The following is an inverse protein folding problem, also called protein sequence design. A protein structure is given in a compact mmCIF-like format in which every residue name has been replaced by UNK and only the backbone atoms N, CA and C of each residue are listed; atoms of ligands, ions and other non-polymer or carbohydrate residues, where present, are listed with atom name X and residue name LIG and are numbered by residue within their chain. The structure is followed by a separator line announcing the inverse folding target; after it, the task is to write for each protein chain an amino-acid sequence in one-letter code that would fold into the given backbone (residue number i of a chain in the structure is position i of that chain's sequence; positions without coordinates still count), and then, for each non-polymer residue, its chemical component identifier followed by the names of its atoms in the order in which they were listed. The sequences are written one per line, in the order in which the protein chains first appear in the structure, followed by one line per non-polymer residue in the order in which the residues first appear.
data_IF_901011150895
#
_entry.id   IF_901011150895
#
_cell.length_a   1.000
_cell.length_b   1.000
_cell.length_c   1.000
_cell.angle_alpha   90.00
_cell.angle_beta   90.00
_cell.angle_gamma   90.00
#
_symmetry.space_group_name_H-M   'P 1'
#
loop_
_entity.id
_entity.type
_entity.pdbx_description
1 polymer ?
#
# COMPACT_ATOMS: atom_id res chain seq x y z
N UNK A 1 15.54 1.32 15.82
CA UNK A 1 14.39 0.82 16.55
C UNK A 1 13.28 -0.15 15.69
N UNK A 2 13.74 -1.73 15.53
CA UNK A 2 12.96 -2.10 15.28
C UNK A 2 11.33 -2.64 14.87
N UNK A 3 11.01 -2.18 13.70
CA UNK A 3 9.25 -1.61 13.95
C UNK A 3 8.93 -2.74 14.15
N UNK A 4 8.18 -2.60 15.01
CA UNK A 4 7.30 -3.34 15.97
C UNK A 4 5.46 -3.31 15.50
N UNK A 5 5.66 -3.72 14.22
CA UNK A 5 4.26 -3.48 13.38
C UNK A 5 4.68 -4.88 11.61
N UNK A 6 3.47 -5.32 10.89
CA UNK A 6 3.59 -5.68 9.82
C UNK A 6 2.72 -4.39 9.07
N UNK A 7 3.47 -4.52 8.18
CA UNK A 7 3.50 -2.87 7.08
C UNK A 7 3.68 -3.63 5.65
N UNK A 8 3.09 -3.10 4.87
CA UNK A 8 3.06 -3.56 3.31
C UNK A 8 3.36 -2.54 2.50
N UNK A 9 4.36 -2.01 2.05
CA UNK A 9 4.87 -0.52 1.03
C UNK A 9 4.80 -1.03 0.01
N UNK A 10 3.65 -0.77 -1.22
CA UNK A 10 3.58 -0.66 -2.83
C UNK A 10 4.29 -0.17 -3.27
N UNK A 11 5.53 0.04 -3.85
CA UNK A 11 6.04 1.51 -4.59
C UNK A 11 5.34 0.94 -6.14
N UNK A 12 4.38 2.33 -6.84
CA UNK A 12 4.10 2.36 -8.13
C UNK A 12 4.91 2.67 -9.19
N UNK A 13 4.75 2.51 -10.21
CA UNK A 13 5.81 3.29 -11.34
C UNK A 13 5.69 4.47 -11.74
N UNK A 14 6.72 4.69 -12.05
CA UNK A 14 6.95 6.10 -12.53
C UNK A 14 6.39 6.50 -14.18
N UNK A 15 5.20 6.90 -14.10
CA UNK A 15 4.72 6.76 -15.50
C UNK A 15 5.14 8.51 -15.57
N UNK A 16 6.05 9.02 -15.51
CA UNK A 16 6.56 10.34 -15.93
C UNK A 16 7.92 10.35 -16.63
N UNK A 17 8.77 8.84 -17.12
CA UNK A 17 9.01 8.89 -18.22
C UNK A 17 8.98 7.98 -19.43
N UNK A 18 7.73 7.83 -19.73
CA UNK A 18 6.88 7.96 -21.14
C UNK A 18 6.36 8.90 -21.80
N UNK A 19 7.10 10.29 -21.83
CA UNK A 19 6.89 11.49 -22.49
C UNK A 19 6.93 11.25 -23.78
N UNK A 20 5.90 10.70 -24.41
CA UNK A 20 5.56 10.75 -26.01
C UNK A 20 4.43 10.77 -26.11
N UNK A 21 3.48 11.84 -25.88
CA UNK A 21 2.13 12.34 -26.55
C UNK A 21 0.66 11.53 -26.05
N UNK A 22 0.95 10.74 -25.54
CA UNK A 22 -0.50 9.77 -25.12
C UNK A 22 -1.54 10.88 -24.42
N UNK A 23 -2.87 11.01 -24.60
CA UNK A 23 -3.76 11.79 -23.77
C UNK A 23 -3.42 10.76 -22.54
N UNK A 24 -3.45 11.99 -21.43
CA UNK A 24 -3.74 12.01 -19.79
C UNK A 24 -4.46 10.25 -19.79
N UNK A 25 -4.12 9.38 -18.93
CA UNK A 25 -4.71 8.23 -18.97
C UNK A 25 -6.20 8.46 -18.23
N UNK A 26 -7.09 7.45 -18.70
CA UNK A 26 -8.30 7.45 -18.51
C UNK A 26 -8.77 7.90 -16.99
N UNK A 27 -7.91 7.14 -16.19
CA UNK A 27 -7.40 8.20 -14.25
C UNK A 27 -7.61 9.48 -14.19
N UNK A 28 -6.48 9.96 -14.99
CA UNK A 28 -6.76 11.86 -14.64
C UNK A 28 -7.71 11.99 -14.81
N UNK A 29 -8.63 12.10 -16.36
CA UNK A 29 -9.81 12.95 -16.42
C UNK A 29 -10.67 12.52 -15.31
N UNK A 30 -10.83 11.21 -14.98
CA UNK A 30 -11.54 11.00 -13.56
C UNK A 30 -11.37 11.53 -12.51
N UNK A 31 -10.09 12.09 -12.24
CA UNK A 31 -9.98 13.03 -11.04
C UNK A 31 -10.02 13.95 -11.11
N UNK A 32 -9.74 14.80 -12.23
CA UNK A 32 -10.38 16.23 -12.80
C UNK A 32 -11.20 16.33 -12.57
N UNK A 33 -11.96 15.65 -13.18
CA UNK A 33 -13.98 15.74 -13.02
C UNK A 33 -14.50 15.52 -11.70
N UNK A 34 -13.19 14.78 -10.52
CA UNK A 34 -13.86 15.32 -9.00
C UNK A 34 -13.50 16.13 -8.39
N UNK A 35 -12.70 17.35 -9.10
CA UNK A 35 -11.87 18.42 -8.40
C UNK A 35 -10.57 18.08 -8.12
N UNK A 36 -10.11 17.28 -8.44
CA UNK A 36 -8.58 16.66 -8.08
C UNK A 36 -7.92 17.45 -9.04
N UNK A 37 -6.70 18.02 -8.58
CA UNK A 37 -5.45 18.26 -9.52
C UNK A 37 -4.53 17.27 -9.55
N UNK A 38 -4.14 17.15 -10.55
CA UNK A 38 -3.25 15.50 -10.69
C UNK A 38 -2.32 16.17 -10.12
N UNK A 39 -1.52 17.13 -10.68
CA UNK A 39 -0.18 17.56 -10.27
C UNK A 39 0.16 18.12 -8.52
N UNK A 40 -1.02 17.78 -7.79
CA UNK A 40 -1.08 18.20 -6.49
C UNK A 40 -1.09 17.02 -5.67
N UNK A 41 -1.25 15.83 -6.14
CA UNK A 41 -1.67 14.33 -5.25
C UNK A 41 -0.15 14.06 -4.54
N UNK A 42 -0.51 13.48 -3.23
CA UNK A 42 0.95 12.72 -2.64
C UNK A 42 1.55 11.87 -3.09
N UNK A 43 2.50 12.23 -3.02
CA UNK A 43 3.39 11.11 -3.50
C UNK A 43 3.23 9.92 -2.87
N UNK A 44 3.46 9.42 -1.56
CA UNK A 44 3.14 8.54 -0.89
C UNK A 44 2.04 8.66 0.33
N UNK A 45 0.99 7.80 -0.06
CA UNK A 45 0.20 7.71 1.17
C UNK A 45 0.03 6.29 2.21
N UNK A 46 0.62 7.01 3.42
CA UNK A 46 -0.03 5.52 4.39
C UNK A 46 -1.59 5.31 4.63
N UNK A 47 -1.75 4.26 5.21
CA UNK A 47 -2.63 4.19 5.48
C UNK A 47 -3.14 3.33 7.06
N UNK A 48 -4.41 3.85 7.68
CA UNK A 48 -4.35 2.62 9.04
C UNK A 48 -5.54 1.59 9.02
N UNK A 49 -5.70 0.62 8.33
CA UNK A 49 -7.11 -0.07 7.58
C UNK A 49 -7.74 -0.78 8.97
N UNK A 50 -8.64 0.18 9.53
CA UNK A 50 -9.23 0.13 10.82
C UNK A 50 -10.65 -0.44 10.75
N UNK A 51 -11.61 -0.95 11.29
CA UNK A 51 -12.87 -1.09 11.46
C UNK A 51 -13.31 -2.75 11.05
N UNK A 52 -12.73 -3.42 10.40
CA UNK A 52 -13.04 -4.90 10.06
C UNK A 52 -13.96 -5.47 10.87
N UNK A 53 -13.40 -5.40 11.85
CA UNK A 53 -14.16 -6.37 12.91
C UNK A 53 -15.37 -5.69 13.01
N UNK A 54 -15.76 -4.23 13.38
CA UNK A 54 -16.62 -3.81 13.67
C UNK A 54 -17.97 -3.46 12.37
N UNK A 55 -17.25 -3.69 11.23
CA UNK A 55 -18.25 -3.65 10.18
C UNK A 55 -18.60 -4.84 9.96
N UNK A 56 -18.25 -6.08 10.45
CA UNK A 56 -19.32 -7.57 10.38
C UNK A 56 -19.90 -7.51 11.09
N UNK A 57 -19.42 -7.24 12.66
CA UNK A 57 -20.25 -7.14 14.09
C UNK A 57 -21.52 -6.46 13.87
N UNK A 58 -21.32 -5.12 12.80
CA UNK A 58 -22.64 -4.45 12.49
C UNK A 58 -23.53 -5.10 11.79
N UNK A 59 -23.15 -5.81 10.45
CA UNK A 59 -23.72 -6.60 9.97
C UNK A 59 -24.01 -7.96 10.28
N UNK A 60 -23.67 -8.56 11.51
CA UNK A 60 -24.30 -9.90 12.34
C UNK A 60 -23.33 -10.88 11.32
N UNK A 61 -22.30 -10.49 10.95
CA UNK A 61 -21.18 -11.33 9.79
C UNK A 61 -19.85 -11.92 11.02
N UNK A 62 -19.58 -12.97 10.69
CA UNK A 62 -18.16 -13.49 10.83
C UNK A 62 -17.13 -12.59 11.02
N UNK A 63 -16.26 -12.56 12.26
CA UNK A 63 -14.91 -11.58 12.02
C UNK A 63 -14.21 -11.89 10.67
N UNK A 64 -14.43 -12.90 10.42
CA UNK A 64 -13.34 -13.28 8.61
C UNK A 64 -14.21 -12.81 7.77
N UNK A 65 -15.20 -12.36 7.60
CA UNK A 65 -16.04 -11.63 6.56
C UNK A 65 -15.59 -10.06 6.39
N UNK A 66 -15.58 -9.89 7.87
CA UNK A 66 -14.59 -8.17 7.82
C UNK A 66 -13.26 -7.99 7.33
N UNK A 67 -12.52 -8.91 7.50
CA UNK A 67 -11.49 -9.12 7.27
C UNK A 67 -11.14 -9.47 5.50
N UNK A 68 -11.90 -10.13 5.00
CA UNK A 68 -12.04 -10.19 3.26
C UNK A 68 -13.08 -9.10 3.05
N UNK A 69 -14.33 -8.54 3.39
CA UNK A 69 -14.33 -7.61 2.79
C UNK A 69 -13.21 -5.94 3.44
N UNK A 70 -11.98 -5.77 3.82
CA UNK A 70 -10.80 -5.47 3.76
C UNK A 70 -9.85 -5.81 3.31
N UNK A 71 -9.42 -7.15 2.33
CA UNK A 71 -8.54 -7.31 1.61
C UNK A 71 -9.43 -6.76 0.07
N UNK A 72 -10.55 -6.87 -0.26
CA UNK A 72 -11.03 -6.27 -1.35
C UNK A 72 -10.91 -4.75 -1.34
N UNK A 73 -11.20 -4.42 -0.40
CA UNK A 73 -10.69 -2.58 0.09
C UNK A 73 -9.43 -2.51 -0.18
N UNK A 74 -8.16 -3.27 0.13
CA UNK A 74 -6.93 -3.07 -0.23
C UNK A 74 -6.54 -3.13 -1.30
N UNK A 75 -7.20 -4.55 -2.58
CA UNK A 75 -6.93 -4.33 -3.79
C UNK A 75 -7.20 -3.46 -4.49
N UNK A 76 -8.66 -2.56 -4.34
CA UNK A 76 -8.92 -1.44 -4.86
C UNK A 76 -8.24 -0.33 -4.46
N UNK A 77 -7.77 -0.35 -3.46
CA UNK A 77 -7.16 0.53 -3.43
C UNK A 77 -5.88 0.79 -3.83
N UNK A 78 -5.13 -0.15 -3.45
CA UNK A 78 -4.07 -0.50 -4.52
C UNK A 78 -3.87 -0.13 -5.63
N UNK A 79 -5.35 -0.55 -6.27
CA UNK A 79 -5.32 -0.40 -7.97
C UNK A 79 -5.40 1.29 -8.16
N UNK A 80 -6.46 2.48 -7.60
CA UNK A 80 -7.06 3.37 -7.52
C UNK A 80 -5.53 3.91 -7.45
N UNK A 81 -4.56 3.61 -6.42
CA UNK A 81 -3.45 4.57 -6.06
C UNK A 81 -2.87 4.28 -7.47
N UNK A 82 -2.41 2.93 -8.09
CA UNK A 82 -1.39 3.05 -9.82
C UNK A 82 -1.70 3.59 -10.32
N UNK A 83 -3.77 3.94 -10.69
CA UNK A 83 -4.02 4.52 -11.76
C UNK A 83 -3.89 5.82 -12.03
N UNK A 84 -4.02 6.38 -10.50
CA UNK A 84 -4.13 7.91 -9.90
C UNK A 84 -2.99 8.70 -10.18
N UNK A 85 -1.85 7.46 -10.26
CA UNK A 85 0.12 7.86 -10.37
C UNK A 85 0.28 8.15 -9.01
N UNK A 86 -0.39 7.82 -7.74
CA UNK A 86 0.26 7.86 -6.12
C UNK A 86 1.75 7.21 -6.56
N UNK A 87 3.06 7.15 -5.88
CA UNK A 87 3.93 6.63 -5.96
C UNK A 87 4.25 5.54 -5.34
N UNK A 88 3.45 5.46 -3.47
CA UNK A 88 4.11 5.02 -2.70
C UNK A 88 2.57 4.65 -2.00
N UNK A 89 2.41 3.83 -1.27
CA UNK A 89 0.97 2.90 -0.58
C UNK A 89 1.92 2.30 0.63
N UNK A 90 2.03 2.90 1.83
CA UNK A 90 2.18 1.93 2.70
C UNK A 90 0.85 1.94 3.81
N UNK A 91 0.38 0.47 3.83
CA UNK A 91 -0.84 0.17 4.51
C UNK A 91 -0.12 -0.84 6.21
N UNK A 92 -0.90 -0.30 7.15
CA UNK A 92 -0.92 -1.11 8.66
C UNK A 92 -1.72 -2.39 8.63
N UNK A 93 -0.51 -3.36 8.24
CA UNK A 93 -1.78 -4.16 7.33
C UNK A 93 -2.16 -5.48 9.51
N UNK A 94 -1.02 -5.34 10.12
CA UNK A 94 -1.25 -6.21 11.44
C UNK A 94 -0.40 -5.54 12.52
N UNK A 95 -0.88 -4.79 13.51
CA UNK A 95 -0.34 -4.24 14.77
C UNK A 95 0.24 -5.45 15.99
N UNK A 96 1.23 -5.22 16.74
CA UNK A 96 1.74 -6.11 17.87
C UNK A 96 1.08 -6.34 18.77
N UNK A 97 -0.32 -5.43 18.87
CA UNK A 97 -1.01 -5.47 20.50
C UNK A 97 -2.06 -6.42 19.41
N UNK A 98 -2.12 -6.33 17.85
CA UNK A 98 -2.97 -8.03 17.47
C UNK A 98 -2.38 -8.92 18.05
N UNK A 99 -1.44 -8.94 18.37
CA UNK A 99 -0.97 -10.61 18.54
C UNK A 99 -1.63 -10.75 20.24
N UNK A 100 -2.85 -10.03 20.90
CA UNK A 100 -3.55 -10.19 21.89
C UNK A 100 -4.60 -10.40 21.61
N UNK A 101 -5.42 -10.83 20.22
CA UNK A 101 -6.70 -11.64 19.84
C UNK A 101 -6.39 -12.91 20.28
N UNK A 102 -7.70 -13.72 19.66
CA UNK A 102 -7.59 -15.24 19.67
C UNK A 102 -6.84 -15.74 18.83
N UNK A 103 -5.83 -16.66 19.17
CA UNK A 103 -5.33 -17.55 17.81
C UNK A 103 -5.81 -17.47 16.53
N UNK A 104 -7.19 -18.58 16.90
CA UNK A 104 -7.57 -18.45 15.58
C UNK A 104 -7.99 -17.07 14.42
N UNK A 105 -8.39 -15.97 15.31
CA UNK A 105 -8.60 -14.97 14.01
C UNK A 105 -6.88 -14.41 13.62
N UNK A 106 -5.72 -14.60 14.91
CA UNK A 106 -4.25 -14.16 14.92
C UNK A 106 -3.82 -15.20 13.13
N UNK A 107 -4.12 -16.54 13.46
CA UNK A 107 -3.93 -17.44 11.96
C UNK A 107 -4.56 -17.23 11.06
N UNK A 108 -5.70 -17.06 11.50
CA UNK A 108 -6.86 -16.23 10.33
C UNK A 108 -6.13 -15.21 8.99
N UNK A 109 -5.90 -14.22 10.05
CA UNK A 109 -5.33 -12.82 9.43
C UNK A 109 -3.86 -13.00 8.97
N UNK A 110 -2.69 -13.53 9.58
CA UNK A 110 -1.75 -14.12 8.67
C UNK A 110 -1.50 -14.62 7.53
N UNK A 111 -2.69 -15.67 7.30
CA UNK A 111 -2.97 -16.70 6.25
C UNK A 111 -3.72 -15.74 5.30
N UNK A 112 -4.43 -14.97 5.49
CA UNK A 112 -5.00 -14.08 4.37
C UNK A 112 -3.75 -13.08 4.00
N UNK A 113 -3.27 -12.31 4.57
CA UNK A 113 -2.22 -11.95 3.95
C UNK A 113 -1.44 -12.32 3.50
N UNK A 114 -0.66 -13.68 3.67
CA UNK A 114 -0.47 -14.72 2.66
C UNK A 114 -0.70 -14.92 1.38
N UNK A 115 -1.90 -15.46 1.15
CA UNK A 115 -2.79 -15.23 0.24
C UNK A 115 -2.96 -14.30 -0.67
N UNK A 116 -3.04 -13.09 0.14
CA UNK A 116 -3.05 -11.49 -0.56
C UNK A 116 -1.78 -11.51 -1.52
N UNK A 117 -0.72 -11.97 -0.79
CA UNK A 117 0.52 -11.41 -1.43
C UNK A 117 0.73 -12.21 -2.65
N UNK A 118 0.11 -13.95 -2.73
CA UNK A 118 0.96 -14.50 -3.51
C UNK A 118 -0.30 -14.62 -4.70
N UNK A 119 -1.57 -14.26 -4.47
CA UNK A 119 -2.79 -13.89 -5.56
C UNK A 119 -2.69 -12.95 -6.48
N UNK A 120 -1.89 -11.67 -5.80
CA UNK A 120 -1.21 -10.17 -6.21
C UNK A 120 0.54 -10.66 -7.05
N UNK A 121 0.83 -11.50 -6.91
CA UNK A 121 2.60 -11.10 -7.48
C UNK A 121 2.26 -10.50 -9.10
N UNK A 122 1.38 -11.86 -9.60
CA UNK A 122 1.79 -11.75 -10.94
C UNK A 122 1.31 -10.29 -11.71
N UNK A 123 0.12 -10.07 -10.60
CA UNK A 123 -0.29 -8.61 -11.41
C UNK A 123 0.92 -6.97 -10.96
N UNK A 124 1.45 -7.14 -10.21
CA UNK A 124 2.05 -6.40 -9.13
C UNK A 124 3.64 -6.23 -10.33
N UNK A 125 4.34 -7.95 -10.46
CA UNK A 125 5.37 -7.94 -11.76
C UNK A 125 4.55 -7.50 -12.62
N UNK A 126 3.28 -7.82 -13.42
CA UNK A 126 3.32 -7.01 -14.27
C UNK A 126 3.23 -5.17 -14.92
N UNK A 127 2.51 -4.87 -13.93
CA UNK A 127 2.45 -3.33 -13.44
C UNK A 127 3.16 -3.41 -12.54
N UNK A 128 4.53 -3.47 -12.62
CA UNK A 128 5.26 -2.71 -12.26
C UNK A 128 5.67 -2.43 -10.44
N UNK A 129 4.76 -2.84 -9.68
CA UNK A 129 4.29 -3.02 -8.67
C UNK A 129 5.38 -3.64 -7.97
N UNK A 130 6.17 -2.35 -6.76
CA UNK A 130 7.31 -3.31 -6.08
C UNK A 130 6.69 -3.37 -4.63
N UNK A 131 6.68 -4.89 -4.01
CA UNK A 131 6.47 -5.23 -2.79
C UNK A 131 7.32 -5.24 -1.81
N UNK A 132 6.88 -4.05 -0.50
CA UNK A 132 7.91 -4.73 0.55
C UNK A 132 7.39 -5.22 1.80
N UNK A 133 7.49 -6.05 2.45
CA UNK A 133 7.00 -6.10 3.53
C UNK A 133 7.96 -5.93 4.92
N UNK A 134 7.41 -4.92 5.96
CA UNK A 134 8.12 -4.62 6.79
C UNK A 134 7.67 -4.57 7.97
N UNK A 135 8.26 -5.04 8.75
CA UNK A 135 8.04 -5.31 10.69
C UNK A 135 8.98 -6.35 10.88
N UNK A 136 9.00 -6.87 12.17
CA UNK A 136 9.83 -8.44 12.91
C UNK A 136 9.57 -9.64 12.40
N UNK A 137 9.95 -9.87 11.60
CA UNK A 137 10.31 -10.87 10.70
C UNK A 137 10.18 -12.53 11.50
N UNK A 138 10.32 -12.19 12.66
CA UNK A 138 10.29 -13.21 13.49
C UNK A 138 8.49 -13.93 14.55
N UNK A 139 8.23 -12.94 14.18
CA UNK A 139 6.89 -12.95 14.67
C UNK A 139 5.88 -13.70 13.68
N UNK A 140 6.24 -14.20 12.33
CA UNK A 140 5.20 -14.30 11.53
C UNK A 140 5.67 -15.77 11.28
N UNK A 141 4.60 -16.39 10.66
CA UNK A 141 4.81 -17.86 10.42
C UNK A 141 5.86 -18.21 9.54
N UNK A 142 6.45 -18.71 9.35
CA UNK A 142 7.70 -19.30 8.07
C UNK A 142 6.86 -19.00 7.05
N UNK A 143 6.18 -19.48 6.43
CA UNK A 143 5.29 -19.71 5.52
C UNK A 143 4.92 -18.25 4.88
N UNK A 144 4.67 -17.24 5.82
CA UNK A 144 4.71 -15.46 5.18
C UNK A 144 6.06 -14.72 4.94
N UNK A 145 7.01 -15.53 5.82
CA UNK A 145 8.31 -15.07 5.73
C UNK A 145 8.97 -15.38 4.38
N UNK A 146 8.63 -16.71 4.06
CA UNK A 146 9.19 -17.10 2.96
C UNK A 146 8.36 -16.57 1.47
N UNK A 147 7.46 -16.25 1.71
CA UNK A 147 6.26 -15.52 0.59
C UNK A 147 6.60 -14.37 0.46
N UNK A 148 7.12 -13.69 1.70
CA UNK A 148 7.32 -12.21 1.38
C UNK A 148 8.79 -11.39 0.97
N UNK A 149 9.25 -12.86 1.23
CA UNK A 149 11.04 -12.73 0.86
C UNK A 149 11.21 -13.44 -0.46
N UNK A 150 10.23 -13.83 -1.08
CA UNK A 150 10.46 -14.08 -2.56
C UNK A 150 9.38 -13.02 -3.48
N UNK A 151 8.46 -12.51 -2.63
CA UNK A 151 7.54 -11.49 -3.20
C UNK A 151 8.92 -10.09 -3.67
N UNK A 152 9.81 -9.77 -2.68
CA UNK A 152 10.58 -8.33 -2.41
C UNK A 152 11.40 -8.86 -3.56
N UNK A 153 11.94 -10.16 -3.80
CA UNK A 153 13.18 -10.50 -4.43
C UNK A 153 13.25 -10.55 -6.02
N UNK A 154 11.36 -10.97 -6.43
CA UNK A 154 11.16 -11.42 -7.42
C UNK A 154 10.88 -9.82 -7.99
N UNK A 155 10.45 -8.61 -7.42
CA UNK A 155 9.68 -7.85 -7.62
C UNK A 155 11.17 -6.74 -7.92
N UNK A 156 12.27 -6.77 -7.28
CA UNK A 156 13.61 -6.02 -7.45
C UNK A 156 13.86 -6.67 -8.33
N UNK A 157 13.87 -7.84 -8.78
CA UNK A 157 14.71 -8.18 -10.40
C UNK A 157 13.92 -8.01 -11.51
N UNK A 158 12.96 -8.07 -11.64
CA UNK A 158 12.14 -7.56 -12.48
C UNK A 158 12.32 -6.26 -12.73
N UNK A 159 12.13 -5.06 -11.87
CA UNK A 159 12.30 -3.86 -11.90
C UNK A 159 13.60 -3.75 -12.72
N UNK A 160 14.61 -4.08 -11.84
CA UNK A 160 15.70 -3.81 -12.52
C UNK A 160 16.32 -4.19 -14.00
N UNK A 161 15.89 -4.75 -14.76
CA UNK A 161 15.78 -5.55 -16.06
C UNK A 161 15.03 -4.44 -16.43
N UNK A 162 13.72 -3.59 -15.98
CA UNK A 162 12.95 -2.91 -16.59
C UNK A 162 13.95 -1.95 -16.97
N UNK A 163 14.38 -1.61 -15.76
CA UNK A 163 15.22 -0.20 -15.77
C UNK A 163 16.54 -0.50 -16.61
N UNK A 164 17.32 -1.44 -16.64
CA UNK A 164 18.47 -2.02 -17.71
C UNK A 164 17.97 -2.12 -19.23
N UNK A 165 16.90 -1.84 -19.34
CA UNK A 165 16.12 -2.05 -20.84
C UNK A 165 16.12 -3.72 -21.22
N UNK A 166 16.56 -4.50 -20.49
CA UNK A 166 16.32 -6.41 -21.17
C UNK A 166 14.61 -6.80 -21.05
N UNK A 167 14.09 -5.80 -20.39
CA UNK A 167 12.84 -6.52 -20.14
C UNK A 167 11.51 -5.16 -20.15
N UNK A 168 10.70 -5.27 -21.10
CA UNK A 168 9.50 -4.13 -21.20
C UNK A 168 8.49 -4.45 -19.84
N UNK A 169 8.09 -3.94 -19.77
CA UNK A 169 6.79 -3.88 -18.20
C UNK A 169 5.78 -4.98 -18.95
N UNK A 170 5.18 -4.57 -20.46
CA UNK A 170 4.22 -5.65 -21.16
C UNK A 170 4.17 -6.88 -21.31
N UNK A 171 5.70 -7.34 -21.14
CA UNK A 171 6.52 -8.67 -21.28
C UNK A 171 6.56 -9.32 -20.66
N UNK A 172 6.48 -9.00 -19.31
CA UNK A 172 6.30 -9.78 -18.15
C UNK A 172 4.94 -10.63 -18.04
N UNK A 173 5.39 -11.82 -17.63
CA UNK A 173 4.24 -12.92 -17.62
C UNK A 173 4.40 -14.17 -15.80
N UNK A 174 3.83 -15.02 -16.14
CA UNK A 174 3.61 -15.65 -14.31
C UNK A 174 5.12 -17.29 -14.96
N UNK A 175 5.27 -16.92 -16.52
CA UNK A 175 6.48 -18.07 -16.60
C UNK A 175 7.41 -17.35 -15.84
N UNK A 176 7.80 -15.90 -16.40
CA UNK A 176 9.33 -15.38 -15.93
C UNK A 176 9.73 -14.53 -14.75
N UNK A 177 7.75 -14.55 -13.88
CA UNK A 177 7.96 -14.25 -12.70
C UNK A 177 8.48 -15.52 -11.64
N UNK A 178 7.97 -16.74 -12.03
CA UNK A 178 8.46 -18.28 -11.69
C UNK A 178 9.27 -18.26 -11.58
N UNK A 179 10.52 -17.99 -12.52
CA UNK A 179 11.51 -18.30 -12.74
C UNK A 179 12.63 -17.64 -11.64
N UNK A 180 12.08 -16.35 -10.99
CA UNK A 180 12.21 -15.25 -10.07
C UNK A 180 12.84 -15.43 -9.24
N UNK A 181 11.16 -16.29 -8.61
CA UNK A 181 11.31 -16.60 -7.24
C UNK A 181 12.10 -17.13 -6.34
N UNK A 182 13.64 -17.60 -6.92
CA UNK A 182 14.48 -18.19 -6.29
C UNK A 182 15.73 -17.67 -6.72
N UNK A 183 16.18 -16.42 -5.49
CA UNK A 183 17.84 -16.44 -5.54
C UNK A 183 18.05 -15.74 -4.31
N UNK A 184 18.59 -15.78 -3.30
CA UNK A 184 19.65 -14.87 -2.08
C UNK A 184 19.66 -13.44 -2.36
N UNK A 185 19.15 -12.92 -0.85
CA UNK A 185 19.79 -11.88 0.07
C UNK A 185 20.24 -10.70 -1.09
N UNK A 186 19.60 -9.86 -0.04
CA UNK A 186 20.33 -8.13 0.01
C UNK A 186 18.84 -7.30 0.21
N UNK A 187 18.91 -7.08 1.88
CA UNK A 187 17.73 -6.32 1.97
C UNK A 187 18.57 -4.70 2.06
N UNK A 188 18.61 -4.15 0.84
CA UNK A 188 19.53 -2.68 0.50
C UNK A 188 18.22 -2.19 0.63
N UNK A 189 19.11 -0.98 1.74
CA UNK A 189 18.42 0.43 2.63
C UNK A 189 17.33 0.98 2.08
N UNK A 190 15.96 0.62 2.77
CA UNK A 190 14.70 0.87 2.18
C UNK A 190 14.45 2.35 2.68
N UNK A 191 15.14 3.32 1.05
CA UNK A 191 14.37 4.88 1.49
C UNK A 191 12.55 4.56 1.25
N UNK A 192 12.49 4.33 2.66
CA UNK A 192 10.91 4.93 2.93
C UNK A 192 10.71 6.10 2.90
N UNK A 193 10.54 6.50 1.25
CA UNK A 193 9.97 8.41 1.93
C UNK A 193 9.17 8.45 3.15
N UNK A 194 9.06 9.54 3.73
CA UNK A 194 7.93 9.72 4.58
C UNK A 194 6.52 9.98 3.61
N UNK A 195 5.36 9.39 4.23
CA UNK A 195 4.30 9.59 3.75
C UNK A 195 3.99 11.58 3.70
N UNK A 196 3.46 11.73 2.16
CA UNK A 196 2.49 13.03 2.11
C UNK A 196 1.56 13.17 3.18
N UNK A 197 0.84 12.16 3.14
CA UNK A 197 -0.72 11.98 3.54
C UNK A 197 -1.01 10.38 4.85
N UNK A 198 -1.43 10.76 5.66
CA UNK A 198 -1.67 9.20 6.83
C UNK A 198 -3.41 9.43 6.86
N UNK A 199 -4.09 8.28 6.20
CA UNK A 199 -5.18 7.96 6.51
C UNK A 199 -5.61 7.54 7.36
N UNK A 200 -6.49 7.23 8.70
CA UNK A 200 -7.24 6.28 9.34
C UNK A 200 -8.31 6.26 9.41
N UNK A 201 -9.22 4.84 9.08
CA UNK A 201 -10.21 5.05 8.77
C UNK A 201 -11.11 4.49 10.52
N UNK A 202 -12.31 4.66 10.55
CA UNK A 202 -13.33 3.97 11.57
C UNK A 202 -13.35 5.03 12.64
N UNK A 203 -13.02 6.43 12.63
CA UNK A 203 -13.21 7.12 13.56
C UNK A 203 -12.30 7.59 14.57
N UNK A 204 -10.96 6.31 14.90
CA UNK A 204 -10.06 6.62 15.74
C UNK A 204 -9.01 7.93 15.41
N UNK A 205 -9.18 8.50 15.73
CA UNK A 205 -7.84 9.78 15.82
C UNK A 205 -6.78 9.34 16.73
N UNK A 206 -5.74 8.34 16.29
CA UNK A 206 -4.57 8.63 16.61
C UNK A 206 -3.69 7.84 15.92
N UNK A 207 -2.31 7.81 15.93
CA UNK A 207 -1.83 6.92 14.88
C UNK A 207 -1.32 5.29 15.69
N UNK A 208 -1.63 5.34 16.55
CA UNK A 208 -1.36 3.68 16.96
C UNK A 208 0.20 3.00 16.97
N UNK A 209 0.92 3.67 16.89
CA UNK A 209 2.21 3.63 16.70
C UNK A 209 3.10 3.10 15.52
N UNK A 210 2.32 3.41 14.20
CA UNK A 210 1.79 3.79 12.88
C UNK A 210 3.24 4.57 12.37
N UNK A 211 4.50 4.28 11.56
CA UNK A 211 5.26 5.28 11.35
C UNK A 211 5.42 6.37 11.79
N UNK A 212 6.18 6.42 12.92
CA UNK A 212 5.75 7.42 14.06
C UNK A 212 6.79 8.76 13.64
N UNK A 213 7.74 8.58 13.17
CA UNK A 213 8.84 8.87 12.59
C UNK A 213 8.78 9.58 11.26
N UNK A 214 8.17 8.47 10.26
CA UNK A 214 8.28 8.65 9.16
C UNK A 214 6.84 9.78 8.85
N UNK A 215 5.98 10.29 9.66
CA UNK A 215 4.92 11.23 10.17
C UNK A 215 5.08 12.03 10.69
N UNK A 216 6.13 12.46 10.73
CA UNK A 216 6.08 13.92 11.62
C UNK A 216 5.87 14.69 10.86
N UNK A 217 5.91 14.68 9.51
CA UNK A 217 5.48 16.19 8.89
C UNK A 217 3.98 15.90 7.34
N UNK A 218 3.86 14.65 8.31
CA UNK A 218 2.65 14.22 7.09
C UNK A 218 1.67 15.22 7.68
N UNK A 219 0.79 15.34 6.79
CA UNK A 219 -0.76 15.37 7.14
C UNK A 219 -1.74 14.34 7.29
N UNK A 220 -2.56 14.36 8.17
CA UNK A 220 -3.16 13.34 8.84
C UNK A 220 -4.98 13.23 8.49
N UNK A 221 -5.58 12.60 7.62
CA UNK A 221 -6.97 12.54 7.60
C UNK A 221 -7.19 11.35 8.23
N UNK A 222 -8.25 11.73 8.96
CA UNK A 222 -9.35 10.79 9.78
C UNK A 222 -11.01 10.52 9.21
N UNK A 223 -11.35 9.11 9.13
CA UNK A 223 -12.90 9.39 8.52
C UNK A 223 -13.03 8.50 9.26
N UNK A 224 -14.73 8.21 9.68
CA UNK A 224 -15.49 7.50 10.25
C UNK A 224 -16.21 6.58 9.65
N UNK A 225 -15.76 6.14 8.27
CA UNK A 225 -16.12 5.17 7.17
C UNK A 225 -14.85 3.87 7.89
N UNK A 226 -15.18 2.48 7.95
CA UNK A 226 -14.91 1.62 8.29
C UNK A 226 -14.32 1.06 7.40
N UNK A 227 -13.25 0.52 7.48
CA UNK A 227 -11.72 0.52 5.66
C UNK A 227 -13.06 -1.09 4.92
N UNK A 228 -13.76 -1.91 5.12
CA UNK A 228 -14.19 -2.25 4.01
C UNK A 228 -15.03 -1.20 3.21
N UNK A 229 -15.90 -0.43 4.40
CA UNK A 229 -16.57 0.77 3.19
C UNK A 229 -15.74 1.72 2.44
N UNK A 230 -14.57 1.72 2.77
CA UNK A 230 -13.77 2.99 2.28
C UNK A 230 -13.10 2.51 0.88
N UNK A 231 -14.24 3.51 -0.42
CA UNK A 231 -14.48 3.47 -1.70
C UNK A 231 -13.60 4.13 -2.16
N UNK A 232 -13.83 4.39 -3.33
CA UNK A 232 -13.03 5.09 -4.46
C UNK A 232 -13.44 6.44 -4.06
N UNK A 233 -15.25 6.96 -3.18
CA UNK A 233 -15.38 8.12 -2.85
C UNK A 233 -14.74 8.95 -1.49
N UNK A 234 -14.38 7.83 -0.74
CA UNK A 234 -13.90 8.24 0.43
C UNK A 234 -12.50 8.43 0.02
N UNK A 235 -11.57 7.93 -0.72
CA UNK A 235 -10.80 8.09 -0.46
C UNK A 235 -10.24 9.31 -1.41
N UNK A 236 -11.15 9.92 -2.27
CA UNK A 236 -11.23 11.23 -3.04
C UNK A 236 -11.35 12.36 -2.39
N UNK A 237 -12.06 11.96 -0.98
CA UNK A 237 -12.14 12.93 0.22
C UNK A 237 -10.93 13.34 0.53
N UNK A 238 -10.53 12.14 0.81
CA UNK A 238 -8.85 12.20 1.81
C UNK A 238 -8.19 13.12 0.57
N UNK A 239 -8.22 12.61 -0.96
CA UNK A 239 -7.07 13.80 -1.14
C UNK A 239 -7.74 15.04 -1.49
N UNK A 240 -8.95 15.28 -1.88
CA UNK A 240 -9.25 16.67 -2.00
C UNK A 240 -9.26 17.32 -0.37
N UNK A 241 -9.27 16.97 0.90
CA UNK A 241 -8.21 17.44 2.22
C UNK A 241 -7.36 17.60 1.96
N UNK A 242 -6.39 16.91 1.60
CA UNK A 242 -4.78 17.35 1.34
C UNK A 242 -4.60 18.26 0.25
N UNK A 243 -5.66 18.51 -0.68
CA UNK A 243 -5.23 19.34 -1.88
C UNK A 243 -5.90 20.49 -1.18
N UNK A 244 -7.10 20.86 -0.39
CA UNK A 244 -7.63 22.17 -0.14
C UNK A 244 -6.81 23.16 0.98
N UNK A 245 -5.65 22.14 1.97
CA UNK A 245 -5.15 23.09 2.82
C UNK A 245 -3.86 23.82 2.34
N UNK A 246 -4.11 25.02 2.86
CA UNK A 246 -2.55 25.82 2.27
C UNK A 246 -1.10 25.43 3.15
N UNK A 247 -0.71 24.78 2.48
CA UNK A 247 0.83 24.84 2.66
C UNK A 247 1.48 25.82 3.24
N UNK A 248 1.60 26.23 4.51
CA UNK A 248 2.37 26.67 5.56
C UNK A 248 3.57 26.74 5.30
N UNK A 249 4.11 28.03 4.89
CA UNK A 249 5.61 28.22 4.15
C UNK A 249 6.64 27.49 4.75
N UNK A 250 7.50 26.18 3.86
CA UNK A 250 8.64 25.58 4.61
C UNK A 250 9.34 25.18 3.86
N UNK A 251 9.76 26.12 2.73
CA UNK A 251 10.50 25.38 1.35
C UNK A 251 11.63 24.32 1.76
N UNK A 252 11.56 23.71 1.92
CA UNK A 252 12.98 23.00 1.04
C UNK A 252 13.30 23.31 -0.51
N UNK A 253 13.36 24.70 -0.37
CA UNK A 253 14.49 24.63 -1.74
C UNK A 253 15.99 23.80 -1.25
N UNK A 254 15.87 22.34 -1.62
CA UNK A 254 17.59 22.42 -2.11
C UNK A 254 17.84 22.71 -3.07
N UNK A 255 18.36 23.71 -2.99
CA UNK A 255 19.71 24.03 -4.60
C UNK A 255 20.27 23.04 -4.94
#
# INVERSE_FOLDING_TARGET
MLSRFLSVTARLPDRSLHAGAAPPPPAAHALVRSGIRPESLPRHVAMVMDGNRRWAQARGLPTAEGHEAGCRALERTVRLSRDWGIRALTVFAFSQENFGRPQAEVDYVMGLIERLIRSNLDEYARTGVRLHVIGDPSRRPASLQSTAREADEACRQLAREVEGGALKPDDIDEPQLASKLATTSAVGELELSCPDLVIRTSGEQRLSNFLMWQSAYSELYFTDALWPDFDEDEYLRALKSFQARQRRFGQRNVI
#
